data_IF_926034004509
#
_entry.id   IF_926034004509
#
_cell.length_a   1.000
_cell.length_b   1.000
_cell.length_c   1.000
_cell.angle_alpha   90.00
_cell.angle_beta   90.00
_cell.angle_gamma   90.00
#
_symmetry.space_group_name_H-M   'P 1'
#
loop_
_entity.id
_entity.type
_entity.pdbx_description
1 polymer ?
2 non-polymer ?
3 non-polymer ?
4 non-polymer ?
5 non-polymer ?
6 non-polymer ?
7 water ?
#
# COMPACT_ATOMS: atom_id res chain seq x y z
N UNK A 8 1.32 22.30 -7.07
CA UNK A 8 1.16 22.24 -8.52
C UNK A 8 2.46 22.01 -9.28
N UNK A 9 3.63 22.27 -8.65
CA UNK A 9 4.92 21.97 -9.27
C UNK A 9 5.07 20.43 -9.34
N UNK A 10 4.68 19.74 -8.25
CA UNK A 10 4.68 18.29 -8.10
C UNK A 10 3.69 17.66 -9.11
N UNK A 11 2.52 18.29 -9.28
CA UNK A 11 1.48 17.83 -10.19
C UNK A 11 1.89 17.98 -11.65
N UNK A 12 2.59 19.08 -11.97
CA UNK A 12 3.03 19.36 -13.34
C UNK A 12 4.24 18.51 -13.74
N UNK A 13 5.17 18.30 -12.80
CA UNK A 13 6.36 17.52 -13.09
C UNK A 13 6.10 16.02 -13.01
N UNK A 14 5.37 15.57 -11.97
CA UNK A 14 5.10 14.13 -11.81
C UNK A 14 3.72 13.78 -12.33
N UNK A 15 2.65 14.13 -11.57
CA UNK A 15 1.25 13.83 -11.88
C UNK A 15 0.36 14.32 -10.72
N UNK A 16 -0.95 14.39 -10.92
CA UNK A 16 -1.88 14.78 -9.87
C UNK A 16 -1.97 13.68 -8.79
N UNK A 17 -1.92 12.41 -9.22
CA UNK A 17 -1.97 11.22 -8.34
C UNK A 17 -0.64 10.48 -8.51
N UNK A 18 0.05 10.23 -7.41
CA UNK A 18 1.28 9.46 -7.43
C UNK A 18 1.10 8.28 -6.51
N UNK A 19 1.22 7.07 -7.05
CA UNK A 19 1.05 5.84 -6.29
C UNK A 19 2.31 4.98 -6.35
N UNK A 20 2.75 4.42 -5.22
CA UNK A 20 3.82 3.42 -5.28
C UNK A 20 3.31 2.08 -4.77
N UNK A 21 3.96 1.01 -5.17
CA UNK A 21 3.61 -0.32 -4.70
C UNK A 21 4.88 -1.18 -4.72
N UNK A 22 4.76 -2.38 -4.14
CA UNK A 22 5.84 -3.35 -4.14
C UNK A 22 5.22 -4.71 -4.52
N UNK A 23 5.91 -5.46 -5.39
CA UNK A 23 5.45 -6.76 -5.83
C UNK A 23 6.68 -7.66 -6.01
N UNK A 24 6.58 -8.88 -5.51
CA UNK A 24 7.63 -9.91 -5.59
C UNK A 24 6.94 -11.22 -5.93
N UNK A 25 7.18 -11.73 -7.11
CA UNK A 25 6.57 -12.96 -7.58
C UNK A 25 5.66 -12.67 -8.75
N UNK A 26 5.52 -13.65 -9.62
CA UNK A 26 4.69 -13.52 -10.82
C UNK A 26 3.22 -13.32 -10.47
N UNK A 27 2.76 -13.95 -9.40
CA UNK A 27 1.37 -13.81 -8.96
C UNK A 27 1.11 -12.36 -8.52
N UNK A 28 2.01 -11.76 -7.74
CA UNK A 28 1.86 -10.38 -7.29
C UNK A 28 2.09 -9.39 -8.39
N UNK A 29 2.91 -9.72 -9.41
CA UNK A 29 3.07 -8.86 -10.57
C UNK A 29 1.82 -8.85 -11.44
N UNK A 30 1.17 -10.00 -11.58
CA UNK A 30 -0.09 -10.17 -12.30
C UNK A 30 -1.17 -9.28 -11.62
N UNK A 31 -1.23 -9.33 -10.28
CA UNK A 31 -2.16 -8.52 -9.52
C UNK A 31 -1.80 -7.06 -9.59
N UNK A 32 -0.51 -6.71 -9.60
CA UNK A 32 -0.06 -5.32 -9.70
C UNK A 32 -0.55 -4.65 -11.00
N UNK A 33 -0.50 -5.35 -12.14
CA UNK A 33 -1.00 -4.78 -13.40
C UNK A 33 -2.52 -4.52 -13.28
N UNK A 34 -3.24 -5.47 -12.65
CA UNK A 34 -4.67 -5.34 -12.39
C UNK A 34 -4.96 -4.13 -11.51
N UNK A 35 -4.16 -3.95 -10.43
CA UNK A 35 -4.32 -2.79 -9.54
C UNK A 35 -4.20 -1.49 -10.33
N UNK A 36 -3.15 -1.37 -11.17
CA UNK A 36 -2.91 -0.19 -11.97
C UNK A 36 -4.05 0.07 -12.95
N UNK A 37 -4.56 -0.99 -13.62
CA UNK A 37 -5.67 -0.83 -14.55
C UNK A 37 -6.92 -0.34 -13.81
N UNK A 38 -7.16 -0.88 -12.60
CA UNK A 38 -8.30 -0.46 -11.78
C UNK A 38 -8.24 1.02 -11.39
N UNK A 39 -7.05 1.54 -11.06
CA UNK A 39 -6.85 2.95 -10.73
C UNK A 39 -7.22 3.80 -11.97
N UNK A 40 -6.68 3.42 -13.16
CA UNK A 40 -6.89 4.25 -14.34
C UNK A 40 -8.34 4.18 -14.86
N UNK A 41 -9.06 3.10 -14.64
CA UNK A 41 -10.47 3.03 -15.05
C UNK A 41 -11.36 3.93 -14.14
N UNK A 42 -10.84 4.43 -13.01
CA UNK A 42 -11.61 5.21 -12.06
C UNK A 42 -11.15 6.63 -11.87
N UNK A 43 -10.27 7.14 -12.75
CA UNK A 43 -9.84 8.52 -12.66
C UNK A 43 -9.56 9.09 -14.06
N UNK A 44 -9.81 10.39 -14.19
CA UNK A 44 -9.44 11.18 -15.36
C UNK A 44 -8.26 12.12 -14.99
N UNK A 45 -7.76 12.09 -13.74
CA UNK A 45 -6.62 12.88 -13.34
C UNK A 45 -5.34 12.20 -13.85
N UNK A 46 -4.22 12.93 -13.89
CA UNK A 46 -2.96 12.36 -14.36
C UNK A 46 -2.41 11.48 -13.24
N UNK A 47 -1.85 10.31 -13.63
CA UNK A 47 -1.31 9.35 -12.66
C UNK A 47 0.10 8.97 -13.03
N UNK A 48 0.96 8.82 -12.02
CA UNK A 48 2.30 8.31 -12.14
C UNK A 48 2.46 7.19 -11.12
N UNK A 49 2.91 6.02 -11.57
CA UNK A 49 3.18 4.87 -10.70
C UNK A 49 4.65 4.76 -10.43
N UNK A 50 5.02 4.50 -9.20
CA UNK A 50 6.41 4.38 -8.78
C UNK A 50 6.66 2.95 -8.31
N UNK A 51 7.75 2.32 -8.80
CA UNK A 51 8.00 0.91 -8.48
C UNK A 51 9.27 0.69 -7.74
N UNK A 52 9.26 -0.23 -6.75
CA UNK A 52 10.46 -0.60 -6.03
C UNK A 52 11.08 -1.63 -6.95
N UNK A 53 11.99 -1.16 -7.78
CA UNK A 53 12.58 -1.85 -8.91
C UNK A 53 13.21 -3.20 -8.63
N UNK A 54 14.05 -3.31 -7.61
CA UNK A 54 14.83 -4.53 -7.41
C UNK A 54 14.03 -5.81 -7.24
N UNK A 55 12.75 -5.74 -6.80
CA UNK A 55 11.94 -6.96 -6.64
C UNK A 55 11.26 -7.46 -7.87
N UNK A 56 11.19 -6.64 -8.91
CA UNK A 56 10.49 -6.93 -10.13
C UNK A 56 11.25 -7.82 -11.10
N UNK A 57 10.52 -8.61 -11.86
CA UNK A 57 11.05 -9.51 -12.87
C UNK A 57 11.41 -8.72 -14.12
N UNK A 58 12.35 -9.26 -14.94
CA UNK A 58 12.67 -8.57 -16.20
C UNK A 58 11.44 -8.40 -17.11
N UNK A 59 10.58 -9.41 -17.17
CA UNK A 59 9.38 -9.37 -18.01
C UNK A 59 8.41 -8.24 -17.59
N UNK A 60 8.25 -8.02 -16.29
CA UNK A 60 7.35 -6.97 -15.80
C UNK A 60 7.89 -5.61 -16.24
N UNK A 61 9.19 -5.37 -16.00
CA UNK A 61 9.84 -4.11 -16.35
C UNK A 61 9.85 -3.88 -17.88
N UNK A 62 9.82 -4.95 -18.68
CA UNK A 62 9.76 -4.82 -20.13
C UNK A 62 8.35 -4.47 -20.58
N UNK A 63 7.34 -4.99 -19.87
CA UNK A 63 5.94 -4.77 -20.20
C UNK A 63 5.39 -3.41 -19.72
N UNK A 64 5.92 -2.84 -18.63
CA UNK A 64 5.42 -1.58 -18.08
C UNK A 64 5.32 -0.42 -19.11
N UNK A 65 6.24 -0.19 -20.10
CA UNK A 65 5.99 0.87 -21.10
C UNK A 65 4.75 0.62 -21.95
N UNK A 66 4.38 -0.64 -22.17
CA UNK A 66 3.18 -1.00 -22.92
C UNK A 66 1.95 -0.70 -22.10
N UNK A 67 1.97 -1.03 -20.78
CA UNK A 67 0.86 -0.69 -19.88
C UNK A 67 0.70 0.83 -19.83
N UNK A 68 1.82 1.57 -19.71
CA UNK A 68 1.82 3.02 -19.62
C UNK A 68 1.21 3.70 -20.83
N UNK A 69 1.51 3.20 -22.03
CA UNK A 69 0.96 3.75 -23.26
C UNK A 69 -0.51 3.34 -23.48
N UNK A 70 -0.91 2.15 -23.01
CA UNK A 70 -2.28 1.68 -23.17
C UNK A 70 -3.24 2.37 -22.21
N UNK A 71 -2.80 2.49 -20.95
CA UNK A 71 -3.63 3.07 -19.90
C UNK A 71 -3.43 4.56 -19.67
N UNK A 72 -2.41 5.15 -20.31
CA UNK A 72 -2.16 6.57 -20.21
C UNK A 72 -1.64 7.05 -18.87
N UNK A 73 -0.57 6.42 -18.36
CA UNK A 73 0.06 6.84 -17.11
C UNK A 73 1.56 7.02 -17.29
N UNK A 74 2.18 7.78 -16.43
CA UNK A 74 3.62 7.90 -16.37
C UNK A 74 4.12 6.88 -15.33
N UNK A 75 5.42 6.61 -15.31
CA UNK A 75 5.99 5.70 -14.33
C UNK A 75 7.45 5.95 -14.08
N UNK A 76 7.96 5.46 -12.93
CA UNK A 76 9.36 5.60 -12.61
C UNK A 76 9.82 4.45 -11.71
N UNK A 77 11.02 3.92 -11.99
CA UNK A 77 11.60 2.84 -11.21
C UNK A 77 12.52 3.45 -10.17
N UNK A 78 12.36 3.07 -8.88
CA UNK A 78 13.24 3.55 -7.84
C UNK A 78 14.03 2.36 -7.30
N UNK A 79 15.37 2.51 -7.24
CA UNK A 79 16.22 1.45 -6.72
C UNK A 79 17.02 2.07 -5.59
N UNK A 80 16.59 1.83 -4.35
CA UNK A 80 17.23 2.40 -3.18
C UNK A 80 17.93 1.29 -2.39
N UNK A 81 19.22 1.50 -2.06
CA UNK A 81 19.99 0.48 -1.35
C UNK A 81 19.78 0.55 0.14
N UNK A 82 19.51 -0.60 0.80
CA UNK A 82 19.31 -0.66 2.26
C UNK A 82 20.56 -0.16 2.96
N UNK A 83 20.44 0.92 3.77
CA UNK A 83 21.63 1.47 4.45
C UNK A 83 22.35 0.44 5.32
N UNK A 84 23.68 0.40 5.23
CA UNK A 84 24.46 -0.59 5.97
C UNK A 84 24.30 -0.51 7.48
N UNK A 85 24.06 0.68 8.04
CA UNK A 85 23.90 0.79 9.50
C UNK A 85 22.60 0.17 10.02
N UNK A 86 21.57 0.14 9.17
CA UNK A 86 20.24 -0.27 9.53
C UNK A 86 20.07 -1.78 9.54
N UNK A 87 19.59 -2.34 10.65
CA UNK A 87 19.36 -3.78 10.81
C UNK A 87 18.63 -4.40 9.62
N UNK A 88 19.22 -5.43 9.02
CA UNK A 88 18.65 -6.09 7.85
C UNK A 88 17.58 -7.12 8.20
N UNK A 89 16.79 -7.53 7.21
CA UNK A 89 15.77 -8.55 7.39
C UNK A 89 16.18 -9.72 6.52
N UNK A 90 16.42 -10.89 7.13
CA UNK A 90 16.82 -12.08 6.37
C UNK A 90 15.66 -12.61 5.52
N UNK A 91 14.41 -12.54 6.04
CA UNK A 91 13.22 -13.01 5.33
C UNK A 91 12.82 -12.02 4.24
N UNK A 92 12.67 -12.47 2.98
CA UNK A 92 12.31 -11.58 1.87
C UNK A 92 11.01 -10.82 2.14
N UNK A 93 10.02 -11.46 2.78
CA UNK A 93 8.74 -10.83 3.13
C UNK A 93 8.95 -9.60 4.01
N UNK A 94 9.81 -9.72 5.03
CA UNK A 94 10.13 -8.66 5.96
C UNK A 94 10.97 -7.55 5.31
N UNK A 95 11.84 -7.89 4.38
CA UNK A 95 12.63 -6.90 3.66
C UNK A 95 11.69 -6.06 2.78
N UNK A 96 10.72 -6.69 2.14
CA UNK A 96 9.73 -5.99 1.31
C UNK A 96 8.91 -5.05 2.19
N UNK A 97 8.51 -5.50 3.39
CA UNK A 97 7.80 -4.66 4.35
C UNK A 97 8.64 -3.45 4.77
N UNK A 98 9.94 -3.64 4.92
CA UNK A 98 10.86 -2.54 5.23
C UNK A 98 10.84 -1.48 4.14
N UNK A 99 10.83 -1.90 2.87
CA UNK A 99 10.78 -0.98 1.75
C UNK A 99 9.48 -0.17 1.69
N UNK A 100 8.41 -0.67 2.29
CA UNK A 100 7.13 0.04 2.31
C UNK A 100 7.17 1.18 3.31
N UNK A 101 7.79 0.98 4.49
CA UNK A 101 7.66 1.96 5.56
C UNK A 101 8.92 2.73 5.99
N UNK A 102 10.11 2.20 5.72
CA UNK A 102 11.32 2.83 6.26
C UNK A 102 11.98 3.91 5.43
N UNK A 103 11.66 4.03 4.14
CA UNK A 103 12.37 4.92 3.24
C UNK A 103 11.47 5.92 2.49
N UNK A 104 10.36 6.32 3.09
CA UNK A 104 9.40 7.21 2.41
C UNK A 104 9.99 8.56 2.00
N UNK A 105 10.92 9.08 2.78
CA UNK A 105 11.59 10.34 2.51
C UNK A 105 12.73 10.26 1.50
N UNK A 106 13.25 9.06 1.20
CA UNK A 106 14.40 8.94 0.30
C UNK A 106 14.11 8.26 -1.04
N UNK A 107 12.98 7.53 -1.16
CA UNK A 107 12.64 6.87 -2.41
C UNK A 107 12.19 7.85 -3.50
N UNK A 108 11.59 8.98 -3.08
CA UNK A 108 10.99 9.91 -4.01
C UNK A 108 11.73 11.26 -4.07
N UNK A 109 11.62 11.97 -5.20
CA UNK A 109 12.31 13.26 -5.31
C UNK A 109 11.71 14.32 -4.39
N UNK A 110 12.54 15.32 -4.00
CA UNK A 110 12.06 16.41 -3.14
C UNK A 110 10.94 17.22 -3.81
N UNK A 111 10.83 17.18 -5.14
CA UNK A 111 9.79 17.85 -5.92
C UNK A 111 8.42 17.12 -5.88
N UNK A 112 8.35 15.94 -5.24
CA UNK A 112 7.07 15.22 -5.13
C UNK A 112 6.51 15.55 -3.76
N UNK A 113 5.29 16.11 -3.71
CA UNK A 113 4.67 16.55 -2.46
C UNK A 113 3.92 15.45 -1.69
N UNK A 114 3.44 14.44 -2.41
CA UNK A 114 2.58 13.42 -1.84
C UNK A 114 2.65 12.15 -2.66
N UNK A 115 2.55 10.99 -1.98
CA UNK A 115 2.53 9.71 -2.63
C UNK A 115 1.62 8.77 -1.82
N UNK A 116 0.96 7.86 -2.50
CA UNK A 116 0.08 6.90 -1.84
C UNK A 116 0.63 5.49 -2.07
N UNK A 117 0.72 4.66 -1.02
CA UNK A 117 1.02 3.26 -1.20
C UNK A 117 -0.33 2.56 -1.45
N UNK A 118 -0.41 1.75 -2.50
CA UNK A 118 -1.56 0.90 -2.79
C UNK A 118 -0.98 -0.50 -2.94
N UNK A 119 -1.52 -1.47 -2.20
CA UNK A 119 -1.05 -2.84 -2.23
C UNK A 119 -1.19 -3.45 -3.63
N UNK A 120 -0.22 -4.33 -4.01
CA UNK A 120 -0.22 -4.90 -5.36
C UNK A 120 -1.45 -5.75 -5.63
N UNK A 121 -2.01 -6.37 -4.58
CA UNK A 121 -3.21 -7.19 -4.69
C UNK A 121 -4.52 -6.41 -4.54
N UNK A 122 -4.47 -5.07 -4.59
CA UNK A 122 -5.68 -4.28 -4.41
C UNK A 122 -6.48 -4.08 -5.66
N UNK A 123 -7.77 -3.82 -5.47
CA UNK A 123 -8.66 -3.46 -6.55
C UNK A 123 -9.25 -2.09 -6.15
N UNK A 124 -8.98 -1.06 -6.95
CA UNK A 124 -9.44 0.29 -6.70
C UNK A 124 -10.78 0.48 -7.38
N UNK A 125 -11.73 1.09 -6.65
CA UNK A 125 -13.08 1.39 -7.15
C UNK A 125 -13.43 2.86 -6.93
N UNK A 126 -12.44 3.74 -6.92
CA UNK A 126 -12.64 5.15 -6.64
C UNK A 126 -11.58 6.00 -7.35
N UNK A 127 -11.83 7.31 -7.42
CA UNK A 127 -10.88 8.24 -7.97
C UNK A 127 -9.89 8.48 -6.85
N UNK A 128 -8.64 8.05 -7.05
CA UNK A 128 -7.61 8.21 -6.03
C UNK A 128 -7.27 9.65 -5.74
N UNK A 129 -7.66 10.61 -6.62
CA UNK A 129 -7.41 12.01 -6.32
C UNK A 129 -8.23 12.44 -5.05
N UNK A 130 -9.32 11.72 -4.71
CA UNK A 130 -10.05 11.99 -3.46
C UNK A 130 -9.15 11.76 -2.24
N UNK A 131 -8.19 10.81 -2.32
CA UNK A 131 -7.28 10.56 -1.20
C UNK A 131 -6.20 11.64 -1.16
N UNK A 132 -5.74 12.10 -2.33
CA UNK A 132 -4.78 13.20 -2.43
C UNK A 132 -5.37 14.45 -1.74
N UNK A 133 -6.67 14.71 -1.95
CA UNK A 133 -7.38 15.86 -1.37
C UNK A 133 -7.89 15.68 0.06
N UNK A 134 -7.80 14.47 0.61
CA UNK A 134 -8.28 14.23 1.98
C UNK A 134 -7.45 14.99 2.98
N UNK A 135 -8.10 15.74 3.88
CA UNK A 135 -7.34 16.51 4.86
C UNK A 135 -6.70 15.63 5.91
N UNK A 136 -5.41 15.84 6.19
CA UNK A 136 -4.68 15.06 7.17
C UNK A 136 -4.51 15.77 8.51
N UNK A 137 -5.00 17.03 8.64
CA UNK A 137 -4.88 17.81 9.88
C UNK A 137 -3.47 17.81 10.49
N UNK A 138 -2.49 18.01 9.64
CA UNK A 138 -1.10 18.04 10.09
C UNK A 138 -0.39 16.72 10.17
N UNK A 139 -1.11 15.56 10.06
CA UNK A 139 -0.42 14.26 10.14
C UNK A 139 0.43 14.04 8.91
N UNK A 140 1.63 13.44 9.05
CA UNK A 140 2.46 13.19 7.85
C UNK A 140 1.95 12.01 7.00
N UNK A 141 1.08 11.17 7.57
CA UNK A 141 0.48 10.07 6.82
C UNK A 141 -0.90 9.65 7.38
N UNK A 142 -1.70 9.02 6.52
CA UNK A 142 -3.03 8.55 6.88
C UNK A 142 -3.19 7.11 6.48
N UNK A 143 -3.76 6.30 7.37
CA UNK A 143 -4.03 4.86 7.17
C UNK A 143 -5.47 4.56 7.58
N UNK A 144 -6.10 3.55 6.96
CA UNK A 144 -7.46 3.16 7.37
C UNK A 144 -7.32 2.26 8.59
N UNK A 145 -8.34 2.26 9.47
CA UNK A 145 -8.32 1.32 10.58
C UNK A 145 -8.72 -0.10 10.11
N UNK A 146 -8.39 -1.08 10.93
CA UNK A 146 -8.81 -2.45 10.74
C UNK A 146 -10.29 -2.47 11.07
N UNK A 147 -11.10 -3.12 10.24
CA UNK A 147 -12.55 -3.22 10.48
C UNK A 147 -12.88 -3.97 11.75
N UNK A 148 -13.98 -3.58 12.41
CA UNK A 148 -14.56 -4.37 13.50
C UNK A 148 -15.91 -4.99 13.06
N UNK A 149 -16.46 -4.61 11.89
CA UNK A 149 -17.80 -4.98 11.45
C UNK A 149 -18.06 -6.49 11.29
N UNK A 150 -17.06 -7.34 10.96
CA UNK A 150 -17.32 -8.78 10.86
C UNK A 150 -17.17 -9.36 12.25
N UNK A 151 -18.30 -9.42 13.02
CA UNK A 151 -18.28 -9.81 14.44
C UNK A 151 -17.79 -11.22 14.68
N UNK A 152 -18.01 -12.15 13.74
CA UNK A 152 -17.59 -13.54 13.90
C UNK A 152 -16.06 -13.72 13.87
N UNK A 153 -15.31 -12.69 13.44
CA UNK A 153 -13.86 -12.78 13.43
C UNK A 153 -13.17 -12.15 14.65
N UNK A 154 -13.94 -11.75 15.67
CA UNK A 154 -13.41 -11.09 16.88
C UNK A 154 -12.26 -11.82 17.56
N UNK A 155 -12.28 -13.16 17.58
CA UNK A 155 -11.22 -13.95 18.18
C UNK A 155 -9.88 -13.82 17.49
N UNK A 156 -9.88 -13.41 16.21
CA UNK A 156 -8.63 -13.23 15.45
C UNK A 156 -8.14 -11.75 15.47
N UNK A 157 -8.92 -10.82 16.07
CA UNK A 157 -8.50 -9.42 16.18
C UNK A 157 -7.55 -9.32 17.36
N UNK A 158 -6.27 -9.67 17.14
CA UNK A 158 -5.23 -9.69 18.17
C UNK A 158 -5.02 -8.33 18.85
N UNK A 159 -5.31 -7.24 18.12
CA UNK A 159 -5.15 -5.88 18.59
C UNK A 159 -6.21 -5.44 19.61
N UNK A 160 -7.29 -6.19 19.75
CA UNK A 160 -8.35 -5.88 20.68
C UNK A 160 -8.11 -6.43 22.10
N UNK A 161 -7.07 -7.26 22.30
CA UNK A 161 -6.72 -7.84 23.61
C UNK A 161 -5.17 -7.81 23.80
N UNK A 162 -4.70 -8.22 24.98
CA UNK A 162 -3.27 -8.34 25.25
C UNK A 162 -2.43 -7.10 25.07
N UNK A 163 -1.22 -7.26 24.48
CA UNK A 163 -0.28 -6.17 24.31
C UNK A 163 -0.89 -4.92 23.64
N UNK A 164 -1.44 -5.11 22.43
CA UNK A 164 -1.97 -4.01 21.66
C UNK A 164 -3.11 -3.28 22.32
N UNK A 165 -4.04 -3.98 22.99
CA UNK A 165 -5.15 -3.28 23.64
C UNK A 165 -4.66 -2.35 24.74
N UNK A 166 -3.63 -2.80 25.48
CA UNK A 166 -3.06 -1.97 26.54
C UNK A 166 -2.28 -0.81 25.94
N UNK A 167 -1.42 -1.10 24.95
CA UNK A 167 -0.58 -0.09 24.32
C UNK A 167 -1.38 1.05 23.63
N UNK A 168 -2.42 0.68 22.86
CA UNK A 168 -3.18 1.64 22.06
C UNK A 168 -4.04 2.60 22.83
N UNK A 169 -4.51 2.23 24.05
CA UNK A 169 -5.35 3.11 24.86
C UNK A 169 -6.59 3.59 24.11
N UNK A 170 -7.19 2.70 23.32
CA UNK A 170 -8.39 3.04 22.55
C UNK A 170 -8.14 3.62 21.16
N UNK A 171 -6.87 3.92 20.82
CA UNK A 171 -6.54 4.39 19.47
C UNK A 171 -6.76 3.22 18.47
N UNK A 172 -7.03 3.54 17.20
CA UNK A 172 -7.21 2.46 16.22
C UNK A 172 -5.90 1.72 15.93
N UNK A 173 -6.05 0.45 15.54
CA UNK A 173 -4.95 -0.36 15.02
C UNK A 173 -5.20 -0.30 13.49
N UNK A 174 -4.32 0.39 12.78
CA UNK A 174 -4.44 0.64 11.34
C UNK A 174 -3.89 -0.48 10.46
N UNK A 175 -4.51 -0.69 9.29
CA UNK A 175 -4.05 -1.67 8.32
C UNK A 175 -3.04 -0.99 7.37
N UNK A 176 -1.97 -1.68 6.99
CA UNK A 176 -0.92 -1.09 6.13
C UNK A 176 -1.05 -1.35 4.63
N UNK A 177 -2.23 -1.83 4.19
CA UNK A 177 -2.44 -2.11 2.79
C UNK A 177 -2.50 -0.87 1.91
N UNK A 178 -2.95 0.24 2.50
CA UNK A 178 -3.10 1.51 1.80
C UNK A 178 -2.73 2.63 2.76
N UNK A 179 -2.02 3.64 2.25
CA UNK A 179 -1.68 4.79 3.06
C UNK A 179 -1.23 5.96 2.21
N UNK A 180 -1.67 7.17 2.60
CA UNK A 180 -1.30 8.41 1.91
C UNK A 180 -0.22 9.06 2.74
N UNK A 181 0.84 9.53 2.09
CA UNK A 181 1.95 10.16 2.79
C UNK A 181 2.09 11.59 2.22
N UNK A 182 1.96 12.58 3.07
CA UNK A 182 2.15 13.97 2.68
C UNK A 182 3.67 14.12 2.82
N UNK A 183 4.42 13.86 1.73
CA UNK A 183 5.88 13.87 1.77
C UNK A 183 6.43 15.22 2.25
N UNK A 184 5.76 16.36 1.92
CA UNK A 184 6.21 17.67 2.43
C UNK A 184 6.23 17.68 3.94
N UNK A 185 5.15 17.18 4.60
CA UNK A 185 4.99 17.13 6.06
C UNK A 185 5.81 16.02 6.74
N UNK A 186 5.98 14.91 6.05
CA UNK A 186 6.80 13.78 6.51
C UNK A 186 8.28 14.31 6.59
N UNK A 187 8.74 15.02 5.56
CA UNK A 187 10.09 15.60 5.56
C UNK A 187 10.18 16.66 6.64
N UNK A 188 9.15 17.55 6.71
CA UNK A 188 9.06 18.60 7.72
C UNK A 188 9.21 18.02 9.11
N UNK A 189 8.69 16.79 9.34
CA UNK A 189 8.74 16.18 10.66
C UNK A 189 9.95 15.26 10.92
N UNK A 190 10.82 14.99 9.95
CA UNK A 190 11.93 14.02 10.14
C UNK A 190 11.36 12.62 10.46
N UNK A 191 10.16 12.31 9.94
CA UNK A 191 9.50 11.05 10.24
C UNK A 191 10.31 9.88 9.74
N UNK A 192 10.97 10.01 8.60
CA UNK A 192 11.78 8.95 8.03
C UNK A 192 12.94 8.57 8.93
N UNK A 193 13.72 9.57 9.38
CA UNK A 193 14.83 9.30 10.31
C UNK A 193 14.33 8.70 11.62
N UNK A 194 13.22 9.20 12.15
CA UNK A 194 12.65 8.71 13.39
C UNK A 194 12.09 7.28 13.28
N UNK A 195 11.46 6.95 12.15
CA UNK A 195 10.94 5.59 11.94
C UNK A 195 12.14 4.61 11.79
N UNK A 196 13.19 4.99 11.05
CA UNK A 196 14.39 4.16 10.91
C UNK A 196 15.06 3.90 12.28
N UNK A 197 15.21 4.94 13.14
CA UNK A 197 15.86 4.71 14.44
C UNK A 197 14.98 3.88 15.36
N UNK A 198 13.64 4.08 15.38
CA UNK A 198 12.78 3.24 16.22
C UNK A 198 12.77 1.80 15.74
N UNK A 199 12.72 1.59 14.42
CA UNK A 199 12.76 0.26 13.84
C UNK A 199 14.09 -0.42 14.22
N UNK A 200 15.21 0.32 14.12
CA UNK A 200 16.52 -0.25 14.39
C UNK A 200 16.62 -0.72 15.83
N UNK A 201 16.13 0.07 16.78
CA UNK A 201 16.15 -0.30 18.19
C UNK A 201 15.17 -1.44 18.50
N UNK A 202 13.94 -1.36 17.97
CA UNK A 202 12.94 -2.40 18.24
C UNK A 202 13.30 -3.75 17.64
N UNK A 203 13.83 -3.75 16.42
CA UNK A 203 14.17 -4.99 15.73
C UNK A 203 15.35 -5.76 16.35
N UNK A 204 16.00 -5.23 17.40
CA UNK A 204 17.04 -5.99 18.13
C UNK A 204 16.37 -7.22 18.81
N UNK A 205 15.07 -7.13 19.14
CA UNK A 205 14.28 -8.21 19.68
C UNK A 205 13.57 -8.85 18.47
N UNK A 206 13.88 -10.13 18.15
CA UNK A 206 13.24 -10.76 16.98
C UNK A 206 11.75 -11.07 17.15
N UNK A 207 11.21 -10.94 18.37
CA UNK A 207 9.78 -11.13 18.64
C UNK A 207 8.97 -9.82 18.40
N UNK A 208 9.66 -8.67 18.29
CA UNK A 208 9.02 -7.36 18.07
C UNK A 208 8.67 -7.15 16.59
N UNK A 209 7.70 -6.26 16.32
CA UNK A 209 7.28 -5.90 14.96
C UNK A 209 6.95 -7.14 14.10
N UNK A 210 6.10 -8.05 14.59
CA UNK A 210 5.73 -9.25 13.81
C UNK A 210 5.19 -8.89 12.40
N UNK A 211 4.39 -7.83 12.33
CA UNK A 211 3.83 -7.35 11.07
C UNK A 211 4.56 -6.03 10.85
N UNK A 212 5.83 -6.06 10.45
CA UNK A 212 6.74 -4.92 10.35
C UNK A 212 6.13 -3.61 9.81
N UNK A 213 5.55 -3.66 8.60
CA UNK A 213 4.99 -2.49 7.91
C UNK A 213 3.80 -1.86 8.61
N UNK A 214 3.03 -2.68 9.33
CA UNK A 214 1.81 -2.31 10.03
C UNK A 214 2.08 -1.93 11.50
N UNK A 215 2.86 -2.75 12.21
CA UNK A 215 3.15 -2.53 13.62
C UNK A 215 3.96 -1.24 13.86
N UNK A 216 4.91 -0.91 12.99
CA UNK A 216 5.76 0.27 13.21
C UNK A 216 4.98 1.61 13.25
N UNK A 217 4.16 1.93 12.23
CA UNK A 217 3.39 3.20 12.30
C UNK A 217 2.37 3.19 13.45
N UNK A 218 1.76 2.02 13.75
CA UNK A 218 0.81 1.90 14.85
C UNK A 218 1.49 2.12 16.20
N UNK A 219 2.74 1.64 16.34
CA UNK A 219 3.54 1.83 17.55
C UNK A 219 3.93 3.32 17.70
N UNK A 220 4.25 3.98 16.60
CA UNK A 220 4.70 5.38 16.65
C UNK A 220 3.59 6.42 16.60
N UNK A 221 2.30 6.01 16.60
CA UNK A 221 1.22 6.98 16.37
C UNK A 221 1.00 8.03 17.48
N UNK A 222 1.61 7.86 18.66
CA UNK A 222 1.52 8.91 19.70
C UNK A 222 2.54 10.05 19.45
N UNK A 223 3.58 9.82 18.61
CA UNK A 223 4.61 10.84 18.32
C UNK A 223 4.68 11.23 16.83
N UNK A 224 4.35 10.29 15.93
CA UNK A 224 4.29 10.54 14.48
C UNK A 224 2.82 10.29 14.19
N UNK A 225 2.01 11.36 14.25
CA UNK A 225 0.57 11.17 14.10
C UNK A 225 0.12 10.46 12.83
N UNK A 226 -0.96 9.70 12.99
CA UNK A 226 -1.62 9.06 11.87
C UNK A 226 -2.98 9.74 11.76
N UNK A 227 -3.36 10.14 10.56
CA UNK A 227 -4.72 10.63 10.33
C UNK A 227 -5.51 9.30 10.05
N UNK A 228 -6.49 8.97 10.89
CA UNK A 228 -7.30 7.74 10.65
C UNK A 228 -8.22 8.01 9.47
N UNK A 229 -7.97 7.35 8.35
CA UNK A 229 -8.77 7.55 7.16
C UNK A 229 -10.19 6.99 7.38
N UNK A 230 -11.18 7.50 6.66
CA UNK A 230 -12.51 6.86 6.69
C UNK A 230 -12.41 5.36 6.43
N UNK A 231 -13.19 4.57 7.16
CA UNK A 231 -13.19 3.12 7.03
C UNK A 231 -13.40 2.63 5.59
N UNK A 232 -14.21 3.33 4.81
CA UNK A 232 -14.44 2.97 3.42
C UNK A 232 -13.20 2.97 2.51
N UNK A 233 -12.10 3.59 2.94
CA UNK A 233 -10.90 3.59 2.12
C UNK A 233 -10.27 2.22 1.96
N UNK A 234 -10.51 1.29 2.91
CA UNK A 234 -9.92 -0.05 2.80
C UNK A 234 -10.91 -1.10 3.32
N UNK A 235 -11.35 -1.99 2.43
CA UNK A 235 -12.24 -3.09 2.81
C UNK A 235 -11.55 -4.40 2.49
N UNK A 236 -11.54 -5.34 3.47
CA UNK A 236 -11.03 -6.71 3.34
C UNK A 236 -12.09 -7.64 3.91
N UNK A 237 -12.41 -8.73 3.20
CA UNK A 237 -13.40 -9.68 3.67
C UNK A 237 -13.14 -10.29 5.01
N UNK A 238 -11.88 -10.51 5.36
CA UNK A 238 -11.54 -11.12 6.64
C UNK A 238 -12.09 -10.35 7.84
N UNK A 239 -12.02 -9.02 7.79
CA UNK A 239 -12.40 -8.18 8.93
C UNK A 239 -13.68 -7.39 8.71
N UNK A 240 -14.05 -7.14 7.46
CA UNK A 240 -15.16 -6.28 7.14
C UNK A 240 -16.39 -7.04 6.69
N UNK A 241 -17.56 -6.58 7.12
CA UNK A 241 -18.84 -7.20 6.81
C UNK A 241 -19.17 -7.14 5.33
N UNK A 242 -20.02 -8.07 4.86
CA UNK A 242 -20.47 -8.06 3.48
C UNK A 242 -21.21 -6.78 3.17
N UNK A 243 -21.99 -6.29 4.15
CA UNK A 243 -22.84 -5.10 4.07
C UNK A 243 -22.06 -3.81 3.77
N UNK A 244 -20.77 -3.75 4.18
CA UNK A 244 -19.97 -2.55 3.90
C UNK A 244 -19.21 -2.59 2.60
N UNK A 245 -19.24 -3.72 1.86
CA UNK A 245 -18.52 -3.80 0.59
C UNK A 245 -19.01 -2.76 -0.44
N UNK A 246 -20.32 -2.50 -0.50
CA UNK A 246 -20.85 -1.52 -1.46
C UNK A 246 -20.30 -0.09 -1.26
N UNK A 247 -19.85 0.23 -0.06
CA UNK A 247 -19.25 1.54 0.23
C UNK A 247 -17.72 1.57 -0.01
N UNK A 248 -17.09 0.41 -0.17
CA UNK A 248 -15.64 0.34 -0.29
C UNK A 248 -15.07 1.07 -1.48
N UNK A 249 -14.10 1.96 -1.22
CA UNK A 249 -13.42 2.71 -2.25
C UNK A 249 -12.27 1.82 -2.85
N UNK A 250 -11.67 0.95 -2.04
CA UNK A 250 -10.62 0.01 -2.45
C UNK A 250 -10.84 -1.29 -1.71
N UNK A 251 -10.38 -2.39 -2.31
CA UNK A 251 -10.45 -3.72 -1.73
C UNK A 251 -9.06 -4.29 -1.60
N UNK A 252 -8.75 -4.90 -0.48
CA UNK A 252 -7.49 -5.57 -0.22
C UNK A 252 -7.84 -7.04 -0.07
N UNK A 253 -7.03 -7.93 -0.66
CA UNK A 253 -7.32 -9.37 -0.57
C UNK A 253 -6.49 -9.95 0.58
N UNK A 254 -6.65 -9.41 1.81
CA UNK A 254 -5.85 -9.88 2.93
C UNK A 254 -6.18 -11.32 3.36
N UNK A 255 -5.19 -11.98 3.95
CA UNK A 255 -5.30 -13.36 4.40
C UNK A 255 -6.42 -13.55 5.43
N UNK A 256 -7.16 -14.66 5.29
CA UNK A 256 -8.21 -15.01 6.22
C UNK A 256 -7.66 -16.17 7.03
N UNK A 257 -7.35 -15.94 8.31
CA UNK A 257 -6.76 -17.01 9.14
C UNK A 257 -7.72 -18.15 9.47
N UNK A 258 -9.02 -17.94 9.30
CA UNK A 258 -10.01 -18.97 9.55
C UNK A 258 -10.19 -19.91 8.34
N UNK A 259 -10.18 -19.37 7.11
CA UNK A 259 -10.40 -20.18 5.92
C UNK A 259 -9.13 -20.62 5.21
N UNK A 260 -8.10 -19.78 5.23
CA UNK A 260 -6.87 -20.04 4.49
C UNK A 260 -7.14 -20.30 2.96
N UNK A 261 -8.18 -19.66 2.39
CA UNK A 261 -8.55 -19.79 0.96
C UNK A 261 -7.45 -19.18 0.10
N UNK A 262 -7.06 -19.81 -1.02
CA UNK A 262 -5.98 -19.25 -1.84
C UNK A 262 -6.27 -17.84 -2.39
N UNK A 263 -5.20 -17.07 -2.61
CA UNK A 263 -5.21 -15.70 -3.10
C UNK A 263 -6.05 -15.46 -4.36
N UNK A 264 -5.78 -16.23 -5.45
CA UNK A 264 -6.53 -16.08 -6.70
C UNK A 264 -7.98 -16.47 -6.56
N UNK A 265 -8.27 -17.45 -5.69
CA UNK A 265 -9.66 -17.86 -5.47
C UNK A 265 -10.42 -16.70 -4.80
N UNK A 266 -9.80 -16.05 -3.78
CA UNK A 266 -10.39 -14.88 -3.06
C UNK A 266 -10.66 -13.78 -4.09
N UNK A 267 -9.68 -13.46 -4.94
CA UNK A 267 -9.81 -12.44 -5.97
C UNK A 267 -11.02 -12.68 -6.90
N UNK A 268 -11.11 -13.87 -7.53
CA UNK A 268 -12.19 -14.16 -8.46
C UNK A 268 -13.54 -14.19 -7.75
N UNK A 269 -13.60 -14.77 -6.56
CA UNK A 269 -14.86 -14.91 -5.82
C UNK A 269 -15.41 -13.56 -5.30
N UNK A 270 -14.52 -12.73 -4.72
CA UNK A 270 -14.97 -11.48 -4.11
C UNK A 270 -15.19 -10.30 -5.05
N UNK A 271 -14.40 -10.21 -6.10
CA UNK A 271 -14.40 -9.06 -7.01
C UNK A 271 -14.85 -9.44 -8.43
N UNK A 272 -16.08 -9.09 -8.81
CA UNK A 272 -16.57 -9.45 -10.16
C UNK A 272 -15.77 -8.89 -11.36
N UNK A 273 -15.15 -7.71 -11.20
CA UNK A 273 -14.39 -7.12 -12.29
C UNK A 273 -12.93 -7.58 -12.36
N UNK A 274 -12.50 -8.44 -11.44
CA UNK A 274 -11.12 -8.93 -11.42
C UNK A 274 -10.78 -9.68 -12.71
N UNK A 275 -11.63 -10.63 -13.14
CA UNK A 275 -11.36 -11.39 -14.36
C UNK A 275 -11.36 -10.47 -15.58
N UNK A 276 -12.19 -9.41 -15.59
CA UNK A 276 -12.26 -8.44 -16.67
C UNK A 276 -10.92 -7.71 -16.83
N UNK A 277 -10.31 -7.29 -15.70
CA UNK A 277 -9.01 -6.59 -15.78
C UNK A 277 -7.93 -7.60 -16.20
N UNK A 278 -7.97 -8.80 -15.64
CA UNK A 278 -7.01 -9.86 -15.94
C UNK A 278 -7.02 -10.21 -17.43
N UNK A 279 -8.22 -10.38 -18.02
CA UNK A 279 -8.37 -10.69 -19.45
C UNK A 279 -7.98 -9.52 -20.37
N UNK A 280 -8.19 -8.30 -19.90
CA UNK A 280 -7.87 -7.08 -20.63
C UNK A 280 -6.34 -6.91 -20.71
N UNK A 281 -5.64 -7.20 -19.61
CA UNK A 281 -4.18 -7.09 -19.58
C UNK A 281 -3.55 -8.23 -20.40
N UNK A 282 -4.16 -9.43 -20.37
CA UNK A 282 -3.72 -10.57 -21.18
C UNK A 282 -3.98 -10.30 -22.67
N UNK A 283 -5.05 -9.57 -23.01
CA UNK A 283 -5.35 -9.18 -24.40
C UNK A 283 -4.31 -8.17 -24.88
N UNK A 284 -3.93 -7.21 -24.02
CA UNK A 284 -2.89 -6.23 -24.35
C UNK A 284 -1.55 -6.94 -24.55
N UNK A 285 -1.24 -7.96 -23.72
CA UNK A 285 0.01 -8.71 -23.82
C UNK A 285 0.09 -9.45 -25.17
N UNK A 286 -1.01 -10.09 -25.60
CA UNK A 286 -1.11 -10.80 -26.88
C UNK A 286 -0.98 -9.83 -28.07
N UNK A 287 -1.49 -8.60 -27.93
CA UNK A 287 -1.43 -7.59 -28.96
C UNK A 287 0.00 -7.07 -29.17
N UNK A 288 0.74 -6.91 -28.07
CA UNK A 288 2.13 -6.44 -28.10
C UNK A 288 3.05 -7.54 -28.64
N UNK A 289 2.79 -8.79 -28.23
CA UNK A 289 3.56 -9.97 -28.62
C UNK A 289 3.56 -10.22 -30.13
N UNK A 290 2.40 -10.04 -30.80
CA UNK A 290 2.33 -10.24 -32.25
C UNK A 290 3.12 -9.14 -32.96
N UNK A 291 2.96 -7.90 -32.51
CA UNK A 291 3.69 -6.78 -33.09
C UNK A 291 5.13 -6.77 -32.56
X LIG B 1 3.95 -12.50 -0.92
X LIG B 1 4.71 -12.65 -2.07
X LIG B 1 4.93 -11.51 -2.79
X LIG B 1 4.49 -10.24 -2.47
X LIG B 1 3.70 -10.16 -1.28
X LIG B 1 3.46 -11.26 -0.56
X LIG B 1 5.16 -13.74 -2.41
X LIG B 1 4.79 -9.29 -3.21
X LIG B 1 3.71 -13.69 -0.08
X LIG B 1 4.13 -13.48 1.38
X LIG B 1 5.51 -13.76 1.55
X LIG B 1 3.21 -14.47 2.09
X LIG B 1 1.94 -14.43 1.25
X LIG B 1 2.32 -13.95 -0.06
X LIG B 1 3.76 -15.79 2.09
X LIG B 1 0.78 -13.62 1.79
X LIG B 1 1.13 -12.23 1.93
X LIG B 1 0.11 -11.08 1.45
X LIG B 1 -0.66 -11.55 0.28
X LIG B 1 0.84 -9.79 1.34
X LIG B 1 -0.90 -11.00 2.70
X LIG B 1 -2.04 -9.88 3.13
X LIG B 1 -2.70 -9.49 1.82
X LIG B 1 -1.26 -8.76 3.75
X LIG B 1 -2.99 -10.55 4.09
X LIG C 1 -13.94 11.02 -17.31
X LIG C 1 -15.00 10.55 -16.32
X LIG C 1 -16.18 9.93 -17.08
X LIG C 1 -16.73 10.94 -18.10
X LIG C 1 -15.63 11.46 -19.02
X LIG C 1 -16.08 12.60 -19.90
X LIG C 1 -14.11 9.93 -14.12
X LIG C 1 -13.60 8.81 -13.26
X LIG C 1 -14.45 9.60 -15.38
X LIG C 1 -17.20 9.56 -16.16
X LIG C 1 -17.76 10.33 -18.87
X LIG C 1 -14.52 11.97 -18.23
X LIG C 1 -17.17 12.23 -20.74
X LIG C 1 -14.22 11.09 -13.70
X LIG D 1 -2.71 -7.11 0.45
X LIG E 1 0.91 -7.30 7.25
X LIG E 1 0.96 -8.56 7.93
X LIG E 1 0.12 -7.47 5.96
X LIG E 1 0.96 -7.36 4.73
X LIG E 1 1.34 -6.01 4.57
X LIG F 1 2.26 -6.61 1.23
X LIG F 1 2.12 -5.20 1.15
X LIG F 1 3.58 -7.14 0.70
X LIG F 1 3.97 -6.63 -0.69
X LIG F 1 3.23 -7.00 -1.86
X LIG G 1 5.34 -4.06 18.88
X LIG G 1 6.50 -3.58 18.25
X LIG G 1 4.78 -5.23 18.11
X LIG G 1 5.02 -6.43 18.83
X LIG H 1 18.80 -5.89 2.88
X LIG H 1 18.30 -5.57 1.59
X LIG H 1 17.87 -6.82 3.62
X LIG H 1 17.02 -6.12 4.52
#
# INVERSE_FOLDING_TARGET
ETGEATKSVSKTEHAEINIFSVASGHLYERMLNIMMASVMHHTNHTVKFWFIEQFLSPSFKDFIPHMAAEYGFKYEMVTYKWPHWLRQQKEKQREIWGYKILFLDVLFPLSLDKVIFVDADQIVRTDMYDLVEHPLDGAPYGFAPMCDSRVEMEGYRFWKTGYWANYLKGKPYHISALYVVDLQRFRELAAGDRLRQQYHALSADPNSLANLDQDLPNHMQFTIPIATLPQEWLWCETWCSDETLKDARTIDLCNNPMTKEPKLDRARRQVPEWTKYDEEIAELARRVREGTKHHHHHH
UDP N1 C2 N3 C4 C5 C6 O2 O4 C1' C2' O2' C3' C4' O4' O3' C5' O5' PA O1A O2A O3A PB O1B O2B O3B
NAG C1 C2 C3 C4 C5 C6 C7 C8 N2 O3 O4 O5 O6 O7
CA CA
PDO C1 O1 C2 C3 O3
PDO C1 O1 C2 C3 O3
EDO C1 O1 C2 O2
EDO C1 O1 C2 O2
#
